data_IF_386400869296
#
_entry.id   IF_386400869296
#
_cell.length_a   1.000
_cell.length_b   1.000
_cell.length_c   1.000
_cell.angle_alpha   90.00
_cell.angle_beta   90.00
_cell.angle_gamma   90.00
#
_symmetry.space_group_name_H-M   'P 1'
#
loop_
_entity.id
_entity.type
_entity.pdbx_description
1 polymer ?
#
# COMPACT_ATOMS: atom_id res chain seq x y z
N UNK A 1 14.05 22.34 -17.64
CA UNK A 1 12.69 21.82 -18.00
C UNK A 1 12.67 20.33 -17.88
N UNK A 2 13.96 19.59 -19.08
CA UNK A 2 14.01 18.12 -19.12
C UNK A 2 14.60 17.61 -18.44
N UNK A 3 15.15 17.86 -17.00
CA UNK A 3 15.90 16.82 -16.36
C UNK A 3 15.05 16.35 -15.30
N UNK A 4 14.01 17.15 -15.00
CA UNK A 4 13.43 17.03 -13.86
C UNK A 4 12.15 15.71 -14.12
N UNK A 5 11.47 16.29 -15.75
CA UNK A 5 10.56 14.90 -16.21
C UNK A 5 11.10 13.54 -16.25
N UNK A 6 12.67 13.45 -16.45
CA UNK A 6 13.53 12.06 -17.21
C UNK A 6 13.66 11.66 -15.51
N UNK A 7 13.73 12.46 -14.41
CA UNK A 7 13.45 12.05 -12.69
C UNK A 7 12.61 11.54 -12.65
N UNK A 8 11.49 11.92 -12.47
CA UNK A 8 10.30 11.76 -12.34
C UNK A 8 9.87 10.05 -13.37
N UNK A 9 10.28 9.99 -14.44
CA UNK A 9 10.19 8.72 -15.50
C UNK A 9 10.97 7.79 -14.45
N UNK A 10 12.20 8.24 -14.32
CA UNK A 10 12.77 7.02 -13.69
C UNK A 10 12.41 6.26 -12.23
N UNK A 11 12.02 7.53 -11.67
CA UNK A 11 10.99 7.01 -10.25
C UNK A 11 10.09 6.11 -10.47
N UNK A 12 9.39 6.48 -11.42
CA UNK A 12 8.12 5.47 -11.95
C UNK A 12 8.63 3.99 -12.11
N UNK A 13 10.19 4.06 -12.44
CA UNK A 13 10.66 2.49 -12.88
C UNK A 13 10.97 1.47 -11.83
N UNK A 14 11.73 2.56 -10.45
CA UNK A 14 12.22 2.08 -9.73
C UNK A 14 11.71 2.25 -8.55
N UNK A 15 10.72 2.35 -8.51
CA UNK A 15 10.11 2.55 -6.88
C UNK A 15 10.74 1.59 -5.58
N UNK A 16 10.77 0.36 -6.07
CA UNK A 16 11.33 -0.60 -5.43
C UNK A 16 12.66 -0.15 -4.67
N UNK A 17 13.56 -0.15 -5.39
CA UNK A 17 14.79 0.43 -5.46
C UNK A 17 15.19 1.71 -4.34
N UNK A 18 13.89 2.53 -4.66
CA UNK A 18 13.87 3.98 -3.57
C UNK A 18 13.21 3.16 -2.07
N UNK A 19 12.54 2.24 -2.05
CA UNK A 19 12.21 1.65 -0.99
C UNK A 19 13.10 0.85 0.05
N UNK A 20 13.89 0.34 -0.56
CA UNK A 20 14.55 -0.46 -0.09
C UNK A 20 16.08 0.40 0.29
N UNK A 21 16.38 1.51 -0.55
CA UNK A 21 17.44 2.68 0.10
C UNK A 21 16.75 3.01 1.57
N UNK A 22 15.72 3.62 1.46
CA UNK A 22 14.83 4.15 2.12
C UNK A 22 14.51 3.49 3.43
N UNK A 23 14.13 2.57 3.07
CA UNK A 23 14.01 1.66 4.76
C UNK A 23 15.46 0.78 4.78
N UNK A 24 16.30 0.70 4.31
CA UNK A 24 17.47 -0.12 5.09
C UNK A 24 17.58 -1.55 4.67
N UNK A 25 16.53 -2.11 4.16
CA UNK A 25 16.00 -2.97 3.68
C UNK A 25 16.23 -3.73 2.38
N UNK A 26 16.56 -4.71 2.49
CA UNK A 26 16.05 -5.72 0.84
C UNK A 26 14.81 -6.66 0.95
N UNK A 27 14.25 -6.05 -0.27
CA UNK A 27 13.26 -6.97 -0.82
C UNK A 27 13.40 -8.38 -0.40
N UNK A 28 12.43 -8.83 0.49
CA UNK A 28 12.59 -10.48 0.84
C UNK A 28 11.67 -10.72 0.21
N UNK A 29 12.66 -12.35 -0.88
CA UNK A 29 11.06 -12.92 -1.31
C UNK A 29 10.16 -13.83 -0.88
N UNK A 30 9.31 -14.08 -1.06
CA UNK A 30 8.08 -14.23 -0.31
C UNK A 30 8.21 -15.76 0.76
N UNK A 31 9.44 -16.52 -0.03
CA UNK A 31 9.55 -17.53 0.60
C UNK A 31 10.09 -17.62 1.98
N UNK A 32 10.84 -16.13 2.12
CA UNK A 32 11.68 -15.92 3.10
C UNK A 32 10.87 -15.04 4.57
N UNK A 33 9.87 -14.94 4.15
CA UNK A 33 8.87 -14.04 4.97
C UNK A 33 8.76 -14.66 6.45
N UNK A 34 9.15 -14.38 7.47
CA UNK A 34 9.07 -14.94 8.35
C UNK A 34 6.93 -14.56 8.92
N UNK A 35 5.92 -15.08 8.73
CA UNK A 35 4.87 -15.11 8.28
C UNK A 35 4.28 -14.87 9.88
N UNK A 36 4.50 -16.22 10.63
CA UNK A 36 4.47 -15.97 12.06
C UNK A 36 4.62 -15.01 12.69
N UNK A 37 5.30 -14.23 12.98
CA UNK A 37 5.85 -13.27 14.02
C UNK A 37 5.38 -11.66 13.24
N UNK A 38 4.41 -11.51 11.84
CA UNK A 38 4.23 -10.57 11.67
C UNK A 38 3.28 -9.40 11.84
N UNK A 39 3.63 -8.54 12.51
CA UNK A 39 2.55 -7.55 13.03
C UNK A 39 1.93 -6.60 12.09
N UNK A 40 2.68 -6.00 11.58
CA UNK A 40 2.12 -5.15 11.22
C UNK A 40 2.21 -5.19 9.45
N UNK A 41 0.96 -4.96 8.45
CA UNK A 41 0.23 -5.30 7.55
C UNK A 41 0.17 -3.81 6.48
N UNK A 42 0.88 -3.47 5.94
CA UNK A 42 0.13 -2.22 4.91
C UNK A 42 -0.16 -2.57 3.40
N UNK A 43 -0.81 -2.62 3.28
CA UNK A 43 -1.72 -2.47 2.01
C UNK A 43 -1.89 -1.00 0.93
N UNK A 44 -1.12 -1.32 -0.32
CA UNK A 44 -0.87 0.02 -1.20
C UNK A 44 -2.36 -0.24 -1.72
N UNK A 45 -3.22 0.51 -2.09
CA UNK A 45 -4.16 0.59 -3.39
C UNK A 45 -4.40 2.04 -3.21
N UNK A 46 -3.71 2.74 -4.09
CA UNK A 46 -3.56 4.00 -4.77
C UNK A 46 -4.10 4.23 -5.65
N UNK A 47 -5.13 2.85 -5.92
CA UNK A 47 -6.28 3.52 -7.54
C UNK A 47 -7.82 4.16 -6.83
N UNK A 48 -7.85 5.13 -7.35
CA UNK A 48 -9.33 6.02 -7.46
C UNK A 48 -10.33 5.24 -7.50
N UNK A 49 -10.88 4.77 -8.23
CA UNK A 49 -11.60 3.96 -8.56
C UNK A 49 -12.17 3.22 -7.42
N UNK A 50 -13.28 2.95 -7.02
CA UNK A 50 -14.16 2.62 -6.21
C UNK A 50 -14.17 1.37 -6.14
N UNK A 51 -15.06 1.31 -7.14
CA UNK A 51 -15.22 -0.46 -8.22
C UNK A 51 -13.84 -1.03 -7.73
N UNK A 52 -12.77 -1.00 -7.97
CA UNK A 52 -11.41 -1.47 -7.45
C UNK A 52 -11.10 -1.71 -6.27
N UNK A 53 -11.47 -0.85 -5.39
CA UNK A 53 -11.22 -0.82 -4.33
C UNK A 53 -12.55 -1.97 -3.45
N UNK A 54 -13.72 -1.91 -3.58
CA UNK A 54 -14.30 -3.03 -3.21
C UNK A 54 -14.44 -4.25 -3.73
N UNK A 55 -13.95 -4.48 -5.01
CA UNK A 55 -13.25 -5.78 -5.28
C UNK A 55 -12.37 -6.43 -4.49
N UNK A 56 -10.88 -5.42 -4.56
CA UNK A 56 -10.28 -6.11 -3.37
C UNK A 56 -10.57 -6.02 -2.03
N UNK A 57 -11.89 -5.38 -1.40
CA UNK A 57 -12.17 -5.40 -0.23
C UNK A 57 -11.94 -7.33 0.12
N UNK A 58 -12.32 -8.39 -0.36
CA UNK A 58 -12.33 -9.41 0.70
C UNK A 58 -10.87 -9.93 1.10
N UNK A 59 -9.86 -9.42 0.72
CA UNK A 59 -8.52 -9.80 0.45
C UNK A 59 -8.22 -8.95 1.71
N UNK A 60 -8.72 -7.96 2.03
CA UNK A 60 -8.57 -7.85 3.83
C UNK A 60 -8.98 -8.33 4.91
N UNK A 61 -10.19 -9.34 4.08
CA UNK A 61 -10.82 -10.54 5.15
C UNK A 61 -10.02 -11.64 5.33
N UNK A 62 -9.60 -12.16 4.16
CA UNK A 62 -8.27 -12.91 4.05
C UNK A 62 -7.20 -12.84 5.25
N UNK A 63 -6.55 -11.38 4.96
CA UNK A 63 -5.46 -11.11 5.29
C UNK A 63 -5.83 -11.18 7.04
N UNK A 64 -6.82 -10.79 7.52
CA UNK A 64 -7.48 -10.46 8.78
C UNK A 64 -7.54 -12.12 9.36
N UNK A 65 -8.09 -12.81 8.91
CA UNK A 65 -7.90 -14.41 8.64
C UNK A 65 -6.57 -15.00 8.90
N UNK A 66 -5.49 -14.91 8.06
CA UNK A 66 -4.31 -15.12 8.08
C UNK A 66 -3.70 -14.95 9.42
N UNK A 67 -3.68 -13.73 9.40
CA UNK A 67 -2.66 -12.91 10.57
C UNK A 67 -3.93 -12.08 11.63
N UNK A 68 -4.67 -12.63 12.32
CA UNK A 68 -5.44 -12.22 13.44
C UNK A 68 -5.37 -10.88 14.30
N UNK A 69 -3.55 -11.23 14.58
CA UNK A 69 -3.12 -10.55 15.69
C UNK A 69 -2.62 -9.29 14.71
N UNK A 70 -2.24 -9.30 13.81
CA UNK A 70 -1.82 -8.36 12.92
C UNK A 70 -2.30 -6.95 12.57
N UNK A 71 -1.46 -5.30 12.96
CA UNK A 71 -2.25 -4.17 12.59
C UNK A 71 -2.54 -3.95 11.22
N UNK A 72 -3.55 -4.25 10.77
CA UNK A 72 -3.46 -3.71 8.66
C UNK A 72 -3.92 -2.67 8.89
N UNK A 73 -3.25 -1.79 7.99
CA UNK A 73 -2.98 -0.63 7.44
C UNK A 73 -3.33 -0.35 6.28
N UNK A 74 -4.25 0.45 5.58
CA UNK A 74 -4.41 0.74 4.03
C UNK A 74 -4.05 2.12 3.66
N UNK A 75 -3.07 1.88 2.35
CA UNK A 75 -3.07 3.56 1.69
C UNK A 75 -3.73 2.93 0.82
N UNK A 76 -4.48 4.39 1.03
CA UNK A 76 -5.53 5.16 -0.49
C UNK A 76 -5.98 6.04 -1.29
N UNK A 77 -6.38 6.62 -2.00
CA UNK A 77 -6.83 7.70 -2.53
C UNK A 77 -8.04 8.57 -1.56
N UNK A 78 -7.70 9.69 -1.45
CA UNK A 78 -8.72 10.29 -0.75
C UNK A 78 -10.04 10.24 -0.53
N UNK A 79 -10.69 10.00 -2.22
CA UNK A 79 -11.63 9.72 -2.50
C UNK A 79 -12.07 8.21 -2.08
N UNK A 80 -11.26 7.33 -1.98
CA UNK A 80 -11.34 6.05 -1.29
C UNK A 80 -11.81 5.83 0.57
N UNK A 81 -10.85 7.22 1.05
CA UNK A 81 -11.00 7.39 2.10
C UNK A 81 -12.00 6.65 3.43
N UNK A 82 -13.32 7.37 2.98
CA UNK A 82 -14.22 6.65 3.80
C UNK A 82 -15.23 5.29 3.52
N UNK A 83 -14.97 4.97 2.21
CA UNK A 83 -15.23 3.87 2.38
C UNK A 83 -13.99 2.94 2.76
N UNK A 84 -12.97 3.02 3.02
CA UNK A 84 -11.93 2.11 3.14
C UNK A 84 -12.26 2.28 4.81
N UNK A 85 -12.88 3.08 5.48
CA UNK A 85 -12.68 2.98 6.82
C UNK A 85 -14.16 2.53 7.01
N UNK A 86 -14.64 1.95 6.93
CA UNK A 86 -16.22 1.23 6.75
C UNK A 86 -15.86 -0.43 6.85
N UNK A 87 -14.38 -0.67 5.96
CA UNK A 87 -14.43 -2.17 6.32
C UNK A 87 -13.58 -2.61 7.71
N UNK A 88 -14.42 -3.28 8.27
CA UNK A 88 -13.90 -3.67 9.55
C UNK A 88 -12.82 -4.36 9.76
N UNK A 89 -11.95 -4.68 8.71
CA UNK A 89 -10.87 -5.67 8.97
C UNK A 89 -9.25 -4.81 8.89
N UNK A 90 -9.59 -3.44 8.57
CA UNK A 90 -8.43 -2.46 8.32
C UNK A 90 -8.33 -1.70 9.57
N UNK A 91 -7.07 -1.61 10.22
CA UNK A 91 -7.28 -1.11 11.39
C UNK A 91 -7.02 0.73 11.49
N UNK A 92 -6.21 0.81 10.23
CA UNK A 92 -6.03 2.28 9.96
C UNK A 92 -5.86 2.61 8.50
N UNK A 93 -6.89 3.52 8.02
CA UNK A 93 -6.25 4.32 6.63
C UNK A 93 -5.83 5.60 6.50
N UNK A 94 -4.69 5.44 5.72
CA UNK A 94 -3.78 6.10 5.29
C UNK A 94 -4.37 6.83 3.87
N UNK A 95 -4.27 8.13 4.01
CA UNK A 95 -4.58 8.94 2.67
C UNK A 95 -3.42 9.52 2.06
N UNK A 96 -3.17 8.62 0.62
CA UNK A 96 -2.02 9.79 0.37
C UNK A 96 -1.79 10.82 -0.44
N UNK A 97 -0.99 11.30 -0.39
CA UNK A 97 -0.74 12.40 -1.23
C UNK A 97 -1.79 13.18 -2.61
N UNK A 98 -2.35 13.92 -2.77
CA UNK A 98 -2.99 13.98 -3.83
C UNK A 98 -1.47 13.61 -5.56
N UNK A 99 -2.13 13.43 -6.14
CA UNK A 99 -1.27 13.82 -7.32
C UNK A 99 -0.81 14.91 -7.51
N UNK A 100 0.75 15.40 -8.23
CA UNK A 100 0.70 16.35 -8.18
C UNK A 100 0.07 17.13 -9.79
N UNK A 101 -0.53 18.18 -9.48
CA UNK A 101 -1.21 18.75 -11.01
C UNK A 101 0.07 19.10 -11.56
N UNK A 102 0.00 18.27 -12.98
CA UNK A 102 1.26 18.97 -13.74
C UNK A 102 0.97 19.67 -14.95
#
# INVERSE_FOLDING_TARGET
>A
MSAFTALLGHIKSNHIAILEKYLGRELQQPNLINFSGLQNILVIKHHDSISDFLLAGPSFAVLRQAFPKARIGAVVHPQIASIASMNPNIDEVIVAPPEPEI
#
